data_IF_713716085721
#
_entry.id   IF_713716085721
#
_cell.length_a   1.000
_cell.length_b   1.000
_cell.length_c   1.000
_cell.angle_alpha   90.00
_cell.angle_beta   90.00
_cell.angle_gamma   90.00
#
_symmetry.space_group_name_H-M   'P 1'
#
loop_
_entity.id
_entity.type
_entity.pdbx_description
1 polymer ?
#
# COMPACT_ATOMS: atom_id res chain seq x y z
N UNK A 1 -2.62 -6.83 20.85
CA UNK A 1 -2.82 -6.94 19.74
C UNK A 1 -3.93 -8.08 20.20
N UNK A 2 -4.97 -7.87 18.80
CA UNK A 2 -5.48 -8.96 18.89
C UNK A 2 -5.55 -10.24 17.38
N UNK A 3 -6.20 -11.39 17.25
CA UNK A 3 -5.68 -12.45 16.54
C UNK A 3 -6.21 -12.24 15.35
N UNK A 4 -6.81 -11.21 15.29
CA UNK A 4 -7.38 -10.38 13.63
C UNK A 4 -6.54 -9.43 13.30
N UNK A 5 -5.81 -8.62 14.00
CA UNK A 5 -4.58 -7.74 13.51
C UNK A 5 -3.73 -8.16 13.56
N UNK A 6 -3.24 -9.45 14.06
CA UNK A 6 -2.14 -10.62 13.61
C UNK A 6 -2.17 -11.08 12.14
N UNK A 7 -3.49 -12.03 12.13
CA UNK A 7 -3.77 -12.36 10.89
C UNK A 7 -3.26 -10.67 9.74
N UNK A 8 -3.93 -10.04 9.93
CA UNK A 8 -4.37 -8.76 9.34
C UNK A 8 -2.77 -8.53 8.41
N UNK A 9 -1.72 -8.70 9.67
CA UNK A 9 -0.24 -7.96 9.50
C UNK A 9 0.31 -9.03 8.63
N UNK A 10 0.07 -10.15 8.90
CA UNK A 10 0.81 -11.57 8.49
C UNK A 10 0.25 -11.41 6.44
N UNK A 11 -1.43 -11.44 6.78
CA UNK A 11 -1.42 -10.85 5.45
C UNK A 11 -0.74 -9.73 4.67
N UNK A 12 -0.56 -8.61 5.07
CA UNK A 12 -0.51 -7.38 4.78
C UNK A 12 0.98 -7.69 4.09
N UNK A 13 1.88 -8.34 5.18
CA UNK A 13 3.57 -8.47 4.92
C UNK A 13 3.15 -9.37 3.80
N UNK A 14 2.68 -10.73 3.40
CA UNK A 14 2.78 -11.54 2.11
C UNK A 14 2.49 -10.63 0.90
N UNK A 15 1.48 -9.80 1.16
CA UNK A 15 1.14 -9.29 0.34
C UNK A 15 2.22 -7.84 -0.81
N UNK A 16 2.78 -7.36 0.04
CA UNK A 16 3.93 -6.23 0.24
C UNK A 16 4.85 -6.67 -0.75
N UNK A 17 5.36 -8.08 -0.99
CA UNK A 17 6.38 -8.80 -2.11
C UNK A 17 5.52 -8.62 -3.56
N UNK A 18 4.59 -8.50 -3.05
CA UNK A 18 3.47 -8.77 -4.58
C UNK A 18 3.28 -6.98 -5.39
N UNK A 19 3.50 -6.12 -4.41
CA UNK A 19 3.13 -4.96 -4.44
C UNK A 19 4.48 -4.22 -4.88
N UNK A 20 6.08 -4.74 -3.95
CA UNK A 20 7.02 -4.24 -5.20
C UNK A 20 7.33 -4.84 -6.24
N UNK A 21 6.56 -6.17 -6.50
CA UNK A 21 6.97 -6.88 -7.97
C UNK A 21 5.96 -5.85 -8.80
N UNK A 22 4.73 -5.27 -8.48
CA UNK A 22 4.04 -4.66 -9.55
C UNK A 22 4.70 -3.22 -9.76
N UNK A 23 5.62 -2.45 -8.34
CA UNK A 23 6.05 -1.21 -8.67
C UNK A 23 7.32 -1.29 -9.35
N UNK A 24 7.97 -2.51 -9.31
CA UNK A 24 9.77 -2.86 -10.07
C UNK A 24 9.50 -2.88 -11.29
N UNK A 25 8.36 -4.20 -11.63
CA UNK A 25 8.38 -4.33 -13.07
C UNK A 25 7.20 -3.55 -14.16
N UNK A 26 5.82 -2.85 -13.83
CA UNK A 26 5.08 -2.54 -13.76
C UNK A 26 5.69 -0.73 -14.85
N UNK A 27 5.33 -0.44 -15.67
CA UNK A 27 5.45 0.87 -15.94
C UNK A 27 4.13 2.00 -15.18
N UNK A 28 5.03 3.08 -14.89
CA UNK A 28 4.51 4.34 -13.85
C UNK A 28 3.34 4.18 -14.43
N UNK A 29 1.91 4.30 -13.41
CA UNK A 29 0.33 4.36 -14.24
C UNK A 29 0.12 3.24 -15.07
N UNK A 30 0.35 2.11 -14.60
CA UNK A 30 -0.08 1.26 -15.54
C UNK A 30 0.06 0.09 -14.08
N UNK A 31 -0.55 0.02 -13.44
CA UNK A 31 -0.16 -0.81 -11.86
C UNK A 31 -1.43 -1.77 -11.83
N UNK A 32 -2.88 -1.49 -12.42
CA UNK A 32 -3.57 -2.10 -12.17
C UNK A 32 -4.49 -3.39 -11.09
N UNK A 33 -3.73 -3.03 -10.13
CA UNK A 33 -3.63 -4.19 -9.05
C UNK A 33 -4.84 -4.91 -8.84
N UNK A 34 -5.93 -3.83 -8.70
CA UNK A 34 -7.46 -4.44 -8.57
C UNK A 34 -8.00 -4.84 -9.68
N UNK A 35 -7.30 -4.85 -10.86
CA UNK A 35 -7.80 -5.59 -12.46
C UNK A 35 -6.88 -7.06 -12.42
N UNK A 36 -5.31 -6.76 -11.95
CA UNK A 36 -4.98 -8.02 -12.31
C UNK A 36 -4.86 -9.16 -11.13
N UNK A 37 -4.96 -8.74 -9.91
CA UNK A 37 -4.65 -9.24 -8.55
C UNK A 37 -6.03 -9.33 -7.62
N UNK A 38 -7.21 -9.37 -8.14
CA UNK A 38 -8.32 -9.25 -7.21
C UNK A 38 -8.72 -9.43 -5.94
N UNK A 39 -7.89 -10.58 -5.68
CA UNK A 39 -8.49 -11.44 -5.16
C UNK A 39 -7.48 -10.82 -3.62
N UNK A 40 -6.30 -10.48 -3.74
CA UNK A 40 -5.13 -10.16 -2.80
C UNK A 40 -5.76 -8.54 -2.36
N UNK A 41 -5.91 -7.95 -4.08
CA UNK A 41 -6.66 -6.51 -3.06
C UNK A 41 -7.73 -6.72 -2.76
N UNK A 42 -8.75 -7.38 -2.77
CA UNK A 42 -9.98 -7.46 -1.61
C UNK A 42 -9.26 -7.93 -0.47
N UNK A 43 -8.16 -8.63 -0.48
CA UNK A 43 -7.90 -9.03 1.21
C UNK A 43 -6.53 -8.27 1.45
N UNK A 44 -6.37 -7.10 1.29
CA UNK A 44 -5.28 -6.37 1.40
C UNK A 44 -6.04 -5.00 1.67
N UNK A 45 -7.42 -4.62 1.04
CA UNK A 45 -8.03 -3.56 1.58
C UNK A 45 -8.83 -3.43 2.94
N UNK A 46 -9.25 -4.70 3.01
CA UNK A 46 -10.03 -5.31 4.40
C UNK A 46 -8.82 -5.57 5.57
N UNK A 47 -7.53 -5.94 5.36
CA UNK A 47 -6.64 -6.41 6.64
C UNK A 47 -6.01 -4.91 6.56
N UNK A 48 -5.75 -3.61 5.86
CA UNK A 48 -5.46 -2.49 5.54
C UNK A 48 -6.82 -1.80 6.54
N UNK A 49 -7.91 -1.98 6.01
CA UNK A 49 -9.24 -1.22 6.99
C UNK A 49 -9.12 -1.91 8.49
N UNK A 50 -8.91 -3.16 8.74
CA UNK A 50 -8.56 -3.74 9.72
C UNK A 50 -7.57 -3.22 11.30
N UNK A 51 -6.53 -3.02 10.28
CA UNK A 51 -5.16 -2.53 11.30
C UNK A 51 -5.36 -0.92 11.08
N UNK A 52 -5.99 0.08 9.80
CA UNK A 52 -6.11 1.14 10.55
C UNK A 52 -7.22 1.61 11.42
N UNK A 53 -7.89 0.51 11.92
CA UNK A 53 -9.18 0.44 12.97
C UNK A 53 -8.26 0.35 14.57
N UNK A 54 -7.24 -0.08 14.32
CA UNK A 54 -7.05 -0.69 15.72
C UNK A 54 -6.61 0.42 16.56
N UNK A 55 -6.28 0.03 17.81
CA UNK A 55 -6.05 0.83 19.03
C UNK A 55 -4.54 0.86 19.62
N UNK A 56 -3.86 -0.17 18.70
CA UNK A 56 -2.60 -0.09 18.53
C UNK A 56 -1.98 0.89 17.44
N UNK A 57 -0.91 1.94 18.35
CA UNK A 57 -0.73 2.80 16.62
C UNK A 57 0.17 2.62 15.92
N UNK A 58 0.52 1.53 16.35
CA UNK A 58 1.43 1.39 15.12
C UNK A 58 0.94 0.49 14.09
N UNK A 59 0.05 -0.36 14.54
CA UNK A 59 -0.80 -1.20 13.53
C UNK A 59 -2.13 0.06 12.56
N UNK A 60 -2.11 0.53 13.91
CA UNK A 60 -3.27 1.97 12.71
C UNK A 60 -2.51 2.42 11.72
N UNK A 61 -1.21 2.89 12.07
CA UNK A 61 -0.40 3.48 10.97
C UNK A 61 0.08 2.48 10.37
N UNK A 62 0.33 1.54 9.97
CA UNK A 62 0.63 0.15 9.29
C UNK A 62 -0.99 0.13 8.34
N UNK A 63 -1.88 0.09 8.89
CA UNK A 63 -2.72 0.06 7.73
C UNK A 63 -2.98 1.21 7.25
N UNK A 64 -3.32 2.70 7.70
CA UNK A 64 -3.05 3.96 7.26
C UNK A 64 -2.24 3.92 5.44
N UNK A 65 -1.44 3.41 6.17
CA UNK A 65 0.28 3.49 4.88
C UNK A 65 -0.24 2.49 3.72
N UNK A 66 -0.47 0.95 4.27
CA UNK A 66 -0.52 0.04 3.49
C UNK A 66 -1.93 0.73 2.49
N UNK A 67 -3.14 1.24 3.07
CA UNK A 67 -4.20 1.40 2.19
C UNK A 67 -3.55 2.67 1.24
N UNK A 68 -2.94 4.02 1.80
CA UNK A 68 -2.66 5.09 1.19
C UNK A 68 -1.69 4.47 0.13
N UNK A 69 -0.56 3.33 -0.12
CA UNK A 69 -0.20 2.95 -1.08
C UNK A 69 -1.00 2.83 -2.56
N UNK A 70 -2.36 1.54 -2.08
CA UNK A 70 -2.96 1.08 -3.20
C UNK A 70 -3.93 2.36 -3.56
N UNK A 71 -4.37 3.07 -2.76
CA UNK A 71 -5.00 4.36 -3.38
C UNK A 71 -3.92 5.41 -4.59
N UNK A 72 -2.73 5.46 -4.07
CA UNK A 72 -2.21 6.50 -4.92
C UNK A 72 -1.25 5.78 -6.02
N UNK A 73 -1.19 3.97 -5.87
CA UNK A 73 -1.56 3.51 -7.27
C UNK A 73 -2.42 3.83 -8.41
N UNK A 74 -3.71 3.04 -7.79
CA UNK A 74 -4.99 3.79 -8.47
C UNK A 74 -5.18 4.80 -9.23
N UNK A 75 -4.52 5.88 -8.46
CA UNK A 75 -4.63 7.68 -8.66
C UNK A 75 -3.57 7.66 -9.74
N UNK A 76 -2.39 7.06 -9.81
CA UNK A 76 -1.49 6.94 -10.97
C UNK A 76 -2.09 6.50 -12.01
N UNK A 77 -2.98 5.29 -11.52
CA UNK A 77 -3.45 4.69 -13.52
C UNK A 77 -4.35 5.45 -14.24
N UNK A 78 -5.06 6.86 -12.97
CA UNK A 78 -6.33 7.59 -13.60
C UNK A 78 -5.31 8.54 -14.25
N UNK A 79 -4.46 9.51 -13.69
CA UNK A 79 -3.53 10.44 -14.08
C UNK A 79 -2.76 10.54 -15.38
N UNK A 80 -2.63 9.28 -15.75
CA UNK A 80 -1.44 8.67 -16.57
C UNK A 80 -2.83 8.46 -17.87
N UNK A 81 -3.57 7.96 -17.55
CA UNK A 81 -5.14 7.97 -18.16
C UNK A 81 -5.22 9.28 -18.75
N UNK A 82 -5.32 10.00 -18.07
CA UNK A 82 -6.07 10.84 -18.32
C UNK A 82 -4.81 12.38 -19.02
N UNK A 83 -3.79 11.87 -18.44
CA UNK A 83 -2.95 13.66 -18.52
C UNK A 83 -1.77 12.57 -19.44
N UNK A 84 -1.12 11.64 -19.62
CA UNK A 84 -0.12 11.21 -19.60
C UNK A 84 0.97 11.44 -18.83
N UNK A 85 1.92 10.39 -19.17
CA UNK A 85 2.68 10.12 -18.12
C UNK A 85 3.68 10.91 -17.68
N UNK A 86 4.18 11.95 -18.87
CA UNK A 86 5.50 12.94 -19.38
C UNK A 86 4.48 13.93 -18.38
N UNK A 87 3.13 14.16 -18.29
CA UNK A 87 2.22 15.39 -17.62
C UNK A 87 2.98 15.80 -15.99
N UNK A 88 2.89 17.50 -15.79
CA UNK A 88 3.35 17.59 -14.92
C UNK A 88 2.35 16.65 -13.76
N UNK A 89 1.29 16.94 -13.51
CA UNK A 89 0.26 16.12 -12.97
C UNK A 89 0.76 14.43 -12.64
N UNK A 90 1.37 13.60 -13.57
CA UNK A 90 2.09 12.35 -13.12
C UNK A 90 3.15 12.59 -13.04
N UNK A 91 4.11 13.34 -12.79
CA UNK A 91 5.34 13.89 -11.70
C UNK A 91 5.08 13.89 -10.34
N UNK A 92 3.99 15.53 -10.11
CA UNK A 92 2.91 15.13 -8.73
C UNK A 92 2.82 13.61 -8.15
N UNK A 93 2.22 12.97 -9.03
CA UNK A 93 1.80 12.14 -8.72
C UNK A 93 2.44 10.55 -8.03
N UNK A 94 4.27 11.03 -9.02
CA UNK A 94 4.81 9.87 -8.62
C UNK A 94 5.48 10.15 -7.57
N UNK A 95 5.25 11.49 -6.81
CA UNK A 95 6.03 12.10 -5.46
C UNK A 95 5.32 10.91 -4.48
N UNK A 96 3.39 11.73 -4.61
CA UNK A 96 2.99 10.91 -3.53
C UNK A 96 2.87 9.37 -3.37
N UNK A 97 3.23 8.98 -4.98
CA UNK A 97 3.57 7.40 -4.25
C UNK A 97 4.41 7.10 -4.12
N UNK A 98 5.62 7.71 -4.31
CA UNK A 98 7.14 6.98 -3.79
C UNK A 98 6.88 7.47 -2.00
N UNK A 99 6.16 8.74 -1.40
CA UNK A 99 5.88 9.30 -0.43
C UNK A 99 4.99 7.93 0.28
N UNK A 100 4.25 7.52 -0.46
CA UNK A 100 3.50 6.42 0.17
C UNK A 100 3.84 4.87 0.50
N UNK A 101 4.79 4.53 -0.94
CA UNK A 101 5.96 3.63 -0.46
C UNK A 101 6.93 3.31 0.81
N UNK A 102 7.37 4.74 0.84
CA UNK A 102 8.27 5.22 1.82
C UNK A 102 7.69 5.29 3.33
N UNK A 103 6.34 5.63 3.41
CA UNK A 103 5.81 5.53 4.65
C UNK A 103 5.06 4.67 4.82
N UNK A 104 4.83 3.70 3.83
CA UNK A 104 4.64 1.95 4.42
C UNK A 104 5.91 1.28 5.08
N UNK A 105 6.64 1.34 4.44
CA UNK A 105 8.43 0.87 4.62
C UNK A 105 8.62 1.33 6.49
N UNK A 106 8.67 2.77 5.90
CA UNK A 106 8.54 2.98 7.57
C UNK A 106 7.98 2.44 8.61
N UNK A 107 6.64 2.40 8.33
CA UNK A 107 5.45 1.44 9.08
C UNK A 107 5.74 0.55 9.36
N UNK A 108 5.93 -0.30 8.86
CA UNK A 108 6.10 -1.86 8.83
C UNK A 108 7.67 -1.95 9.43
N UNK A 109 8.72 -1.08 9.29
CA UNK A 109 9.60 -1.43 10.39
C UNK A 109 9.50 -0.94 11.33
N UNK A 110 9.06 0.00 11.71
CA UNK A 110 8.59 0.43 13.02
C UNK A 110 7.65 -0.57 13.87
N UNK A 111 6.56 -0.80 12.97
CA UNK A 111 6.07 -1.97 13.89
C UNK A 111 6.55 -3.56 13.72
N UNK A 112 7.13 -3.77 12.80
CA UNK A 112 8.45 -4.82 13.53
C UNK A 112 9.16 -4.69 14.74
N UNK A 113 10.19 -3.43 15.20
CA UNK A 113 10.62 -3.53 15.71
C UNK A 113 9.51 -3.31 17.11
N UNK A 114 8.16 -3.35 17.18
CA UNK A 114 7.65 -2.88 18.44
C UNK A 114 6.99 -4.43 19.04
N UNK A 115 7.26 -5.62 17.71
CA UNK A 115 6.42 -6.38 17.98
C UNK A 115 7.51 -7.62 18.49
N UNK A 116 8.74 -7.42 17.85
CA UNK A 116 10.33 -7.72 18.48
C UNK A 116 10.14 -7.68 20.00
N UNK A 117 10.28 -6.79 20.46
CA UNK A 117 10.27 -6.23 22.22
C UNK A 117 9.49 -6.94 22.69
#
# INVERSE_FOLDING_TARGET
>A
MDDKELEAVASIQACILLLEQILTYKRFGNYQFQGLFPKEHASWEKDASVLKSSANHFASRLGYWSQKLTDEMAASDRICAKYGEKSRKARQQADRLKNAADGLEKAYQTFMDEVVR
#
